data_IF_033855602543
#
_entry.id   IF_033855602543
#
_cell.length_a   1.000
_cell.length_b   1.000
_cell.length_c   1.000
_cell.angle_alpha   90.00
_cell.angle_beta   90.00
_cell.angle_gamma   90.00
#
_symmetry.space_group_name_H-M   'P 1'
#
loop_
_entity.id
_entity.type
_entity.pdbx_description
1 polymer ?
#
# COMPACT_ATOMS: atom_id res chain seq x y z
N UNK A 1 -6.91 -43.16 -59.18
CA UNK A 1 -7.26 -44.66 -57.84
C UNK A 1 -7.06 -43.86 -56.71
N UNK A 2 -8.59 -42.77 -56.21
CA UNK A 2 -9.11 -43.29 -54.85
C UNK A 2 -8.39 -42.42 -53.34
N UNK A 3 -9.27 -42.09 -52.89
CA UNK A 3 -11.02 -41.82 -52.53
C UNK A 3 -11.28 -40.31 -52.40
N UNK A 4 -12.14 -39.96 -52.44
CA UNK A 4 -12.94 -38.71 -52.46
C UNK A 4 -14.02 -39.04 -50.76
N UNK A 5 -14.28 -38.55 -49.94
CA UNK A 5 -14.93 -38.42 -48.85
C UNK A 5 -15.11 -37.80 -47.46
N UNK A 6 -15.71 -36.51 -47.28
CA UNK A 6 -17.28 -36.39 -47.57
C UNK A 6 -17.78 -35.07 -46.78
N UNK A 7 -18.85 -34.38 -46.77
CA UNK A 7 -19.20 -33.28 -46.61
C UNK A 7 -19.77 -33.83 -44.72
N UNK A 8 -20.00 -32.81 -43.96
CA UNK A 8 -21.66 -33.06 -42.74
C UNK A 8 -20.68 -31.92 -41.89
N UNK A 9 -22.04 -31.16 -41.30
CA UNK A 9 -22.45 -30.39 -40.44
C UNK A 9 -22.47 -28.92 -40.84
N UNK A 10 -23.24 -28.25 -41.19
CA UNK A 10 -23.66 -27.34 -42.01
C UNK A 10 -25.24 -27.08 -41.07
N UNK A 11 -25.33 -27.01 -39.72
CA UNK A 11 -26.88 -26.51 -39.47
C UNK A 11 -26.75 -27.07 -37.87
N UNK A 12 -26.34 -25.81 -36.81
CA UNK A 12 -26.37 -25.42 -35.21
C UNK A 12 -26.23 -23.92 -35.14
N UNK A 13 -26.07 -23.21 -36.03
CA UNK A 13 -25.45 -22.16 -36.16
C UNK A 13 -26.20 -20.64 -35.60
N UNK A 14 -27.45 -21.03 -35.97
CA UNK A 14 -28.66 -19.85 -35.53
C UNK A 14 -29.11 -19.35 -34.66
N UNK A 15 -29.17 -20.25 -33.20
CA UNK A 15 -29.55 -19.96 -32.17
C UNK A 15 -28.57 -19.14 -31.15
N UNK A 16 -27.66 -19.07 -31.84
CA UNK A 16 -26.15 -18.16 -30.76
C UNK A 16 -26.16 -16.46 -31.57
N UNK A 17 -26.55 -16.79 -33.12
CA UNK A 17 -26.77 -15.50 -33.50
C UNK A 17 -27.63 -14.79 -32.78
N UNK A 18 -29.00 -14.92 -32.88
CA UNK A 18 -30.27 -13.97 -32.15
C UNK A 18 -29.52 -13.32 -31.05
N UNK A 19 -29.28 -14.32 -30.28
CA UNK A 19 -28.83 -13.97 -29.09
C UNK A 19 -27.47 -12.59 -28.69
N UNK A 20 -26.63 -12.84 -29.46
CA UNK A 20 -25.53 -12.01 -30.11
C UNK A 20 -26.34 -10.45 -30.49
N UNK A 21 -27.18 -10.74 -31.48
CA UNK A 21 -27.36 -9.85 -31.82
C UNK A 21 -28.88 -9.12 -30.68
N UNK A 22 -29.52 -9.41 -30.00
CA UNK A 22 -30.28 -8.71 -28.84
C UNK A 22 -29.46 -8.53 -27.84
N UNK A 23 -27.98 -9.03 -27.56
CA UNK A 23 -26.86 -8.25 -26.37
C UNK A 23 -26.80 -7.19 -27.02
N UNK A 24 -26.64 -7.17 -28.81
CA UNK A 24 -25.76 -5.95 -29.20
C UNK A 24 -26.95 -4.60 -29.21
N UNK A 25 -28.38 -5.10 -29.67
CA UNK A 25 -29.17 -4.35 -29.95
C UNK A 25 -29.53 -3.72 -28.47
N UNK A 26 -29.64 -3.95 -27.48
CA UNK A 26 -29.76 -3.48 -25.82
C UNK A 26 -28.59 -3.43 -25.67
N UNK A 27 -27.33 -3.20 -26.15
CA UNK A 27 -26.29 -2.56 -25.24
C UNK A 27 -26.27 -1.07 -26.65
N UNK A 28 -26.71 -1.24 -27.50
CA UNK A 28 -26.72 0.15 -28.48
C UNK A 28 -27.93 0.91 -28.18
N UNK A 29 -29.15 0.14 -27.86
CA UNK A 29 -29.91 1.56 -27.45
C UNK A 29 -29.80 1.95 -26.06
N UNK A 30 -28.88 1.10 -24.92
CA UNK A 30 -28.35 2.47 -23.90
C UNK A 30 -27.40 2.55 -23.84
N UNK A 31 -26.50 2.81 -24.97
CA UNK A 31 -25.65 3.56 -25.46
C UNK A 31 -26.59 4.70 -26.20
N UNK A 32 -27.47 4.65 -27.04
CA UNK A 32 -28.30 5.88 -27.71
C UNK A 32 -29.28 6.01 -27.14
N UNK A 33 -29.79 5.89 -26.00
CA UNK A 33 -30.69 7.01 -24.81
C UNK A 33 -29.46 7.86 -23.68
N UNK A 34 -28.64 7.20 -23.56
CA UNK A 34 -27.22 8.10 -23.10
C UNK A 34 -26.84 8.93 -23.48
N UNK A 35 -26.82 8.66 -24.81
CA UNK A 35 -26.44 9.54 -25.83
C UNK A 35 -27.65 11.65 -26.09
N UNK A 36 -28.44 10.53 -25.98
CA UNK A 36 -29.95 11.51 -26.62
C UNK A 36 -30.20 12.45 -25.25
N UNK A 37 -29.93 11.56 -23.88
CA UNK A 37 -29.50 12.13 -22.38
C UNK A 37 -28.74 13.10 -22.01
N UNK A 38 -27.53 13.50 -23.12
CA UNK A 38 -26.47 14.49 -23.51
C UNK A 38 -27.08 15.62 -23.60
N UNK A 39 -28.28 16.15 -23.07
CA UNK A 39 -28.34 17.54 -23.63
C UNK A 39 -28.59 18.33 -22.88
N UNK A 40 -26.92 18.68 -22.61
CA UNK A 40 -26.92 20.33 -21.54
C UNK A 40 -26.66 20.17 -20.23
N UNK A 41 -27.62 20.14 -19.53
CA UNK A 41 -28.19 20.37 -18.54
C UNK A 41 -27.70 19.89 -17.02
N UNK A 42 -27.08 18.41 -17.42
CA UNK A 42 -26.24 17.59 -16.40
C UNK A 42 -24.72 17.68 -15.94
N UNK A 43 -24.28 18.75 -17.32
CA UNK A 43 -23.03 19.68 -17.05
C UNK A 43 -23.02 20.67 -15.64
N UNK A 44 -24.02 21.28 -16.08
CA UNK A 44 -24.21 22.51 -15.13
C UNK A 44 -24.55 21.84 -13.39
N UNK A 45 -25.36 20.86 -13.21
CA UNK A 45 -25.41 19.85 -12.28
C UNK A 45 -24.45 19.26 -11.53
N UNK A 46 -23.58 18.98 -12.41
CA UNK A 46 -22.18 18.27 -12.22
C UNK A 46 -21.37 18.94 -11.55
N UNK A 47 -20.65 20.31 -12.13
CA UNK A 47 -20.16 21.55 -11.92
C UNK A 47 -20.25 22.10 -10.42
N UNK A 48 -21.86 21.88 -10.05
CA UNK A 48 -22.55 22.08 -8.46
C UNK A 48 -22.48 20.93 -7.11
N UNK A 49 -21.53 19.78 -7.94
CA UNK A 49 -21.80 18.48 -6.59
C UNK A 49 -20.26 18.42 -6.34
N UNK A 50 -20.33 18.44 -5.23
CA UNK A 50 -19.17 17.66 -4.81
C UNK A 50 -18.68 16.28 -5.04
N UNK A 51 -17.61 15.98 -5.34
CA UNK A 51 -17.22 14.59 -6.20
C UNK A 51 -17.45 13.22 -5.01
N UNK A 52 -18.12 13.52 -4.08
CA UNK A 52 -18.13 12.42 -3.26
C UNK A 52 -20.08 12.42 -2.53
N UNK A 53 -20.79 12.83 -3.16
CA UNK A 53 -22.22 12.50 -3.32
C UNK A 53 -22.04 10.85 -4.43
N UNK A 54 -22.77 9.82 -3.56
CA UNK A 54 -23.09 8.81 -4.35
C UNK A 54 -23.98 8.92 -5.20
N UNK A 55 -23.96 8.11 -6.33
CA UNK A 55 -24.50 8.27 -7.51
C UNK A 55 -25.98 7.52 -7.03
N UNK A 56 -26.23 7.34 -6.11
CA UNK A 56 -27.34 6.39 -5.14
C UNK A 56 -27.90 7.00 -3.88
N UNK A 57 -29.20 7.64 -4.04
CA UNK A 57 -29.63 8.47 -2.63
C UNK A 57 -29.15 7.43 -1.62
N UNK A 58 -28.55 7.83 -0.44
CA UNK A 58 -28.15 7.39 0.62
C UNK A 58 -29.63 6.41 1.62
N UNK A 59 -30.83 7.53 1.46
CA UNK A 59 -31.73 7.18 2.50
C UNK A 59 -32.48 5.54 1.47
N UNK A 60 -32.16 5.72 0.28
CA UNK A 60 -32.74 4.22 -0.49
C UNK A 60 -32.00 3.04 0.00
N UNK A 61 -30.45 3.27 -0.02
CA UNK A 61 -29.53 1.78 0.61
C UNK A 61 -30.02 1.23 2.10
N UNK A 62 -29.76 2.37 3.11
CA UNK A 62 -29.99 2.01 4.40
C UNK A 62 -31.63 2.15 4.97
N UNK A 63 -32.52 1.71 4.12
CA UNK A 63 -33.72 1.52 4.47
C UNK A 63 -33.93 0.20 4.15
N UNK A 64 -33.27 -0.57 3.48
CA UNK A 64 -32.81 -1.95 3.64
C UNK A 64 -32.17 -2.59 4.52
N UNK A 65 -31.49 -1.90 5.38
CA UNK A 65 -30.67 -2.35 6.17
C UNK A 65 -31.23 -2.11 8.30
N UNK A 66 -32.13 -1.07 7.73
CA UNK A 66 -33.16 -0.50 9.11
C UNK A 66 -33.84 -1.84 9.18
N UNK A 67 -34.95 -2.14 7.99
CA UNK A 67 -36.02 -3.28 8.02
C UNK A 67 -34.74 -4.58 8.43
N UNK A 68 -33.99 -5.03 7.86
CA UNK A 68 -33.09 -5.69 8.19
C UNK A 68 -32.70 -6.21 10.11
N UNK A 69 -32.07 -4.61 10.79
CA UNK A 69 -32.31 -4.54 11.59
C UNK A 69 -33.41 -4.66 12.37
N UNK A 70 -34.37 -4.45 12.37
CA UNK A 70 -36.10 -4.38 13.02
C UNK A 70 -36.40 -5.96 13.18
N UNK A 71 -35.57 -6.40 12.11
CA UNK A 71 -36.33 -7.37 11.67
C UNK A 71 -35.60 -8.77 12.47
N UNK A 72 -34.47 -8.76 12.73
CA UNK A 72 -33.77 -8.79 14.21
C UNK A 72 -33.75 -8.84 15.62
N UNK A 73 -34.55 -7.71 15.79
CA UNK A 73 -35.13 -7.45 16.95
C UNK A 73 -36.44 -8.25 17.29
N UNK A 74 -37.21 -8.44 15.86
CA UNK A 74 -38.09 -9.45 16.45
C UNK A 74 -37.96 -10.53 16.36
N UNK A 75 -36.81 -11.26 15.72
CA UNK A 75 -36.32 -12.53 15.71
C UNK A 75 -35.15 -13.00 17.25
N UNK A 76 -35.09 -12.30 17.51
CA UNK A 76 -34.70 -12.41 19.18
C UNK A 76 -35.69 -12.21 20.27
N UNK A 77 -36.69 -11.67 19.90
CA UNK A 77 -37.93 -12.72 20.54
C UNK A 77 -38.76 -13.29 20.18
N UNK A 78 -38.54 -14.06 19.19
CA UNK A 78 -39.20 -15.16 18.91
C UNK A 78 -38.55 -16.31 19.33
N UNK A 79 -39.14 -17.17 19.82
CA UNK A 79 -38.53 -18.21 20.71
C UNK A 79 -37.99 -19.14 19.30
N UNK A 80 -36.63 -19.76 19.43
CA UNK A 80 -35.96 -20.07 18.33
C UNK A 80 -37.03 -21.69 18.02
N UNK A 81 -37.23 -22.05 16.37
CA UNK A 81 -37.06 -23.47 16.45
C UNK A 81 -36.51 -24.35 17.01
N UNK A 82 -37.24 -25.69 17.26
CA UNK A 82 -36.34 -26.66 17.95
C UNK A 82 -35.44 -27.14 16.76
N UNK A 83 -34.23 -27.17 17.25
CA UNK A 83 -32.93 -27.59 16.63
C UNK A 83 -33.57 -29.26 16.21
N UNK A 84 -32.84 -29.97 15.01
CA UNK A 84 -33.05 -31.38 15.07
C UNK A 84 -32.33 -32.11 16.14
N UNK A 85 -33.29 -33.29 16.92
CA UNK A 85 -32.63 -34.25 17.73
C UNK A 85 -31.85 -35.10 16.99
N UNK A 86 -29.89 -35.72 17.23
CA UNK A 86 -29.63 -36.62 16.70
C UNK A 86 -30.41 -38.20 17.22
N UNK A 87 -30.83 -39.07 15.71
CA UNK A 87 -30.69 -39.96 16.58
C UNK A 87 -29.99 -41.03 14.99
N UNK A 88 -29.67 -41.99 15.60
CA UNK A 88 -29.10 -42.78 14.54
C UNK A 88 -27.36 -42.99 14.30
N UNK A 89 -27.11 -42.22 14.53
CA UNK A 89 -25.47 -42.01 14.54
C UNK A 89 -24.95 -41.10 13.82
N UNK A 90 -25.74 -40.27 13.04
CA UNK A 90 -25.35 -38.64 12.22
C UNK A 90 -26.27 -38.03 12.18
N UNK A 91 -26.30 -37.13 12.55
CA UNK A 91 -26.63 -35.77 12.51
C UNK A 91 -25.85 -34.49 11.91
N UNK A 92 -25.14 -34.45 10.96
CA UNK A 92 -24.60 -33.87 10.09
C UNK A 92 -25.43 -31.98 10.09
N UNK A 93 -25.22 -30.75 11.17
CA UNK A 93 -25.48 -29.60 10.08
C UNK A 93 -24.11 -29.34 10.34
N UNK A 94 -23.43 -29.11 8.67
CA UNK A 94 -22.05 -29.26 8.91
C UNK A 94 -21.73 -27.46 8.54
N UNK A 95 -21.01 -27.06 9.21
CA UNK A 95 -20.29 -25.53 9.99
C UNK A 95 -19.77 -24.98 8.46
N UNK A 96 -19.46 -23.57 8.53
CA UNK A 96 -18.98 -22.34 7.19
C UNK A 96 -17.31 -22.85 6.83
N UNK A 97 -17.21 -23.90 7.35
CA UNK A 97 -15.66 -23.99 6.90
C UNK A 97 -15.04 -25.47 6.52
N UNK A 98 -16.17 -26.24 6.40
CA UNK A 98 -16.36 -27.52 5.47
C UNK A 98 -15.47 -27.74 4.23
N UNK A 99 -15.07 -28.35 3.53
CA UNK A 99 -15.17 -28.21 1.82
C UNK A 99 -16.02 -27.79 1.16
N UNK A 100 -16.15 -26.68 1.00
CA UNK A 100 -17.02 -26.05 -0.21
C UNK A 100 -18.13 -27.56 -1.03
N UNK A 101 -19.14 -27.67 -1.09
CA UNK A 101 -19.65 -28.87 -1.46
C UNK A 101 -19.84 -28.36 -2.93
N UNK A 102 -18.65 -29.01 -3.66
CA UNK A 102 -18.71 -28.61 -5.32
C UNK A 102 -17.83 -29.41 -5.49
N UNK A 103 -17.24 -29.48 -7.09
CA UNK A 103 -16.45 -29.96 -7.64
C UNK A 103 -15.22 -29.64 -7.65
N UNK A 104 -14.42 -30.46 -6.98
CA UNK A 104 -12.74 -29.91 -6.52
C UNK A 104 -12.48 -29.02 -8.00
N UNK A 105 -11.71 -27.69 -7.52
CA UNK A 105 -11.15 -26.58 -8.66
C UNK A 105 -10.43 -27.81 -9.54
N UNK A 106 -10.82 -27.26 -10.93
CA UNK A 106 -9.81 -28.22 -11.74
C UNK A 106 -8.57 -27.92 -11.60
N UNK A 107 -8.15 -29.02 -11.91
CA UNK A 107 -6.46 -28.84 -11.85
C UNK A 107 -5.63 -28.20 -12.96
N UNK A 108 -6.36 -28.15 -14.01
CA UNK A 108 -5.77 -26.18 -14.64
C UNK A 108 -5.66 -24.75 -13.91
N UNK A 109 -6.30 -24.90 -12.47
CA UNK A 109 -6.42 -23.44 -12.04
C UNK A 109 -5.54 -23.83 -10.79
N UNK A 110 -5.25 -24.54 -9.97
CA UNK A 110 -4.57 -25.10 -9.24
C UNK A 110 -3.08 -24.33 -9.47
N UNK A 111 -2.21 -24.38 -11.01
CA UNK A 111 -1.59 -23.64 -11.17
C UNK A 111 -1.86 -21.77 -11.27
N UNK A 112 -2.83 -21.68 -11.00
CA UNK A 112 -2.98 -20.37 -10.88
C UNK A 112 -2.80 -19.36 -9.38
N UNK A 113 -3.22 -20.54 -8.68
CA UNK A 113 -3.06 -20.56 -7.13
C UNK A 113 -1.68 -20.78 -6.84
N UNK A 114 -0.59 -20.17 -7.21
CA UNK A 114 0.58 -20.30 -6.63
C UNK A 114 0.80 -19.76 -5.55
N UNK A 115 -0.03 -19.65 -4.94
CA UNK A 115 -0.07 -19.35 -3.26
C UNK A 115 1.43 -19.32 -1.99
N UNK A 116 1.87 -20.32 -2.83
CA UNK A 116 3.19 -20.57 -1.75
C UNK A 116 3.97 -20.11 -2.03
N UNK A 117 4.57 -18.53 -3.00
CA UNK A 117 5.13 -17.60 -3.07
C UNK A 117 4.54 -16.47 -2.21
N UNK A 118 3.46 -15.65 -1.74
CA UNK A 118 2.72 -15.14 -0.90
C UNK A 118 3.19 -15.89 0.31
N UNK A 119 3.13 -17.04 0.86
CA UNK A 119 2.89 -17.47 1.98
C UNK A 119 4.66 -17.41 2.88
N UNK A 120 5.13 -17.83 1.27
CA UNK A 120 6.77 -17.53 2.08
C UNK A 120 7.41 -15.85 2.31
N UNK A 121 6.83 -14.98 1.54
CA UNK A 121 6.44 -13.53 1.73
C UNK A 121 6.22 -12.70 2.96
N UNK A 122 5.11 -14.08 3.92
CA UNK A 122 4.36 -12.93 4.60
C UNK A 122 5.24 -13.83 6.49
N UNK A 123 6.53 -14.37 6.32
CA UNK A 123 7.09 -14.93 7.46
C UNK A 123 8.17 -13.44 7.85
N UNK A 124 8.17 -13.57 9.36
CA UNK A 124 8.55 -12.69 10.39
C UNK A 124 10.07 -12.52 9.73
N UNK A 125 10.87 -13.27 9.04
CA UNK A 125 12.40 -13.53 8.41
C UNK A 125 12.09 -12.84 6.94
N UNK A 126 11.83 -12.75 6.11
CA UNK A 126 11.10 -12.37 5.31
C UNK A 126 10.95 -10.40 5.44
N UNK A 127 10.33 -10.49 6.07
CA UNK A 127 9.52 -8.86 6.57
C UNK A 127 10.77 -8.05 7.13
N UNK A 128 11.38 -8.50 8.05
CA UNK A 128 12.54 -8.50 8.54
C UNK A 128 14.18 -8.16 7.04
N UNK A 129 13.89 -9.21 6.55
CA UNK A 129 15.32 -8.84 5.84
C UNK A 129 14.64 -7.76 4.22
N UNK A 130 13.16 -8.00 3.88
CA UNK A 130 12.72 -6.94 3.46
C UNK A 130 12.53 -5.62 3.39
N UNK A 131 12.74 -4.98 4.79
CA UNK A 131 12.57 -3.76 5.29
C UNK A 131 13.58 -3.88 5.94
N UNK A 132 15.23 -4.55 5.86
CA UNK A 132 16.43 -3.90 6.60
C UNK A 132 16.96 -2.90 5.59
N UNK A 133 17.06 -2.60 4.18
CA UNK A 133 17.46 -1.80 3.88
C UNK A 133 16.68 -0.42 4.20
N UNK A 134 15.54 -0.46 4.03
CA UNK A 134 14.79 1.36 4.11
C UNK A 134 14.96 1.54 5.41
N UNK A 135 14.96 0.58 6.41
CA UNK A 135 14.94 1.04 8.01
C UNK A 135 16.34 1.21 8.79
N UNK A 136 17.05 0.87 7.87
CA UNK A 136 18.69 1.44 7.90
C UNK A 136 19.00 2.95 7.89
N UNK A 137 18.40 3.28 7.02
CA UNK A 137 18.49 4.71 6.14
C UNK A 137 17.31 5.52 7.10
N UNK A 138 16.43 5.30 7.81
CA UNK A 138 15.33 6.24 8.52
C UNK A 138 16.13 6.98 9.82
N UNK A 139 15.40 7.62 10.49
CA UNK A 139 15.85 8.57 11.82
C UNK A 139 15.85 7.38 12.95
N UNK A 140 16.67 7.37 13.93
CA UNK A 140 16.52 6.57 14.73
C UNK A 140 15.62 6.40 15.63
N UNK A 141 15.41 5.29 16.28
CA UNK A 141 13.90 5.34 16.85
C UNK A 141 13.82 4.37 17.94
N UNK A 142 13.78 5.08 19.19
CA UNK A 142 13.59 4.58 20.72
C UNK A 142 13.04 3.18 20.62
N UNK A 143 14.43 2.19 20.93
CA UNK A 143 14.21 0.68 20.61
C UNK A 143 14.84 -0.43 19.99
N UNK A 144 15.10 0.12 18.59
CA UNK A 144 16.06 -0.22 17.63
C UNK A 144 17.26 -0.52 18.13
N UNK A 145 17.34 -2.08 18.57
CA UNK A 145 19.04 -2.76 19.13
C UNK A 145 19.81 -2.70 18.11
N UNK A 146 19.37 -2.47 16.92
CA UNK A 146 20.26 -2.10 15.67
C UNK A 146 20.82 -0.70 15.52
N UNK A 147 21.49 -0.38 16.44
CA UNK A 147 22.43 0.65 16.20
C UNK A 147 23.24 -0.03 15.18
N UNK A 148 23.56 1.02 14.20
CA UNK A 148 24.58 0.94 13.52
C UNK A 148 25.37 1.69 14.31
N UNK A 149 26.55 1.01 14.92
CA UNK A 149 27.63 1.46 15.85
C UNK A 149 27.96 1.82 14.67
N UNK A 150 28.22 3.40 14.53
CA UNK A 150 28.13 4.63 13.66
C UNK A 150 29.46 3.85 12.58
N UNK A 151 29.49 3.21 12.04
CA UNK A 151 29.85 2.85 10.30
C UNK A 151 31.06 4.09 10.78
N UNK A 152 31.94 4.05 10.79
CA UNK A 152 32.61 5.18 10.75
C UNK A 152 33.20 5.29 9.05
N UNK A 153 32.63 6.59 8.79
CA UNK A 153 32.74 6.67 7.52
C UNK A 153 34.06 5.97 6.53
N UNK A 154 34.81 5.55 7.40
CA UNK A 154 36.13 4.46 6.94
C UNK A 154 35.67 3.11 6.75
N UNK A 155 34.63 2.58 7.32
CA UNK A 155 34.31 1.24 7.14
C UNK A 155 33.45 1.04 6.14
N UNK A 156 32.78 2.17 5.71
CA UNK A 156 32.01 2.26 4.50
C UNK A 156 32.51 2.08 3.38
N UNK A 157 33.80 2.32 3.38
CA UNK A 157 35.07 2.85 2.28
C UNK A 157 36.03 0.94 2.55
N UNK A 158 35.56 0.60 3.47
CA UNK A 158 36.18 -1.09 3.32
C UNK A 158 35.41 -1.71 2.61
N UNK A 159 35.65 -2.40 1.45
CA UNK A 159 35.31 -3.53 0.73
C UNK A 159 35.04 -5.16 1.57
N UNK A 160 35.98 -5.02 2.27
CA UNK A 160 35.41 -6.11 3.66
C UNK A 160 33.97 -6.39 4.42
N UNK A 161 33.70 -4.44 4.54
CA UNK A 161 32.67 -4.99 5.07
C UNK A 161 31.25 -4.90 5.09
N UNK A 162 31.05 -4.85 3.70
CA UNK A 162 30.03 -5.25 3.02
C UNK A 162 29.12 -6.32 3.13
N UNK A 163 30.27 -7.30 2.73
CA UNK A 163 29.99 -8.59 2.67
C UNK A 163 29.65 -9.46 3.86
N UNK A 164 30.30 -9.60 4.80
CA UNK A 164 30.83 -10.16 6.34
C UNK A 164 29.73 -10.49 7.29
N UNK A 165 28.57 -9.48 7.45
CA UNK A 165 27.71 -9.76 8.40
C UNK A 165 26.21 -9.98 8.36
N UNK A 166 25.83 -10.68 6.87
CA UNK A 166 24.89 -11.30 7.23
C UNK A 166 24.34 -13.01 7.53
N UNK A 167 25.71 -13.18 7.93
CA UNK A 167 25.25 -14.46 8.99
C UNK A 167 26.14 -14.67 10.23
N UNK A 168 25.92 -14.60 11.14
CA UNK A 168 26.24 -15.12 12.32
C UNK A 168 26.08 -14.31 13.56
N UNK A 169 25.05 -13.37 13.89
CA UNK A 169 24.37 -12.54 14.87
C UNK A 169 23.13 -13.59 15.41
N UNK A 170 22.77 -13.99 14.95
CA UNK A 170 21.31 -14.96 14.97
C UNK A 170 21.46 -15.59 16.28
N UNK A 171 22.46 -15.92 16.75
CA UNK A 171 22.90 -16.79 17.89
C UNK A 171 23.30 -15.93 19.34
N UNK A 172 21.52 -15.45 19.62
CA UNK A 172 21.49 -15.21 21.18
C UNK A 172 21.75 -12.97 21.40
N UNK A 173 21.35 -12.53 20.82
CA UNK A 173 21.05 -11.30 20.80
C UNK A 173 20.17 -11.40 21.81
N UNK A 174 19.86 -11.01 23.13
CA UNK A 174 18.87 -10.98 23.40
C UNK A 174 17.71 -9.78 23.87
N UNK A 175 16.67 -9.93 23.44
CA UNK A 175 16.18 -8.14 22.39
C UNK A 175 16.24 -7.46 23.17
N UNK A 176 15.82 -5.91 23.00
CA UNK A 176 15.94 -4.56 23.59
C UNK A 176 15.11 -4.53 24.55
N UNK A 177 14.80 -4.36 25.76
CA UNK A 177 13.83 -3.94 26.52
C UNK A 177 12.33 -3.07 25.92
N UNK A 178 13.04 -2.56 25.32
CA UNK A 178 11.61 -1.85 24.59
C UNK A 178 10.96 -3.00 23.85
N UNK A 179 11.46 -3.85 23.03
CA UNK A 179 10.82 -4.69 21.83
C UNK A 179 10.30 -5.65 23.10
N UNK A 180 10.74 -6.35 23.99
CA UNK A 180 10.13 -7.29 24.78
C UNK A 180 8.69 -6.55 25.93
N UNK A 181 9.00 -5.22 26.04
CA UNK A 181 7.73 -4.51 26.83
C UNK A 181 7.13 -4.67 25.67
N UNK A 182 7.10 -4.17 23.79
CA UNK A 182 5.86 -4.03 23.27
C UNK A 182 5.40 -5.20 22.74
N UNK A 183 6.19 -6.29 22.97
CA UNK A 183 5.46 -8.03 22.67
C UNK A 183 4.43 -8.49 23.94
N UNK A 184 4.82 -7.65 25.42
CA UNK A 184 3.76 -7.77 26.31
C UNK A 184 2.45 -7.33 25.97
N UNK A 185 2.67 -5.75 25.48
CA UNK A 185 1.82 -4.84 25.85
C UNK A 185 0.86 -5.21 24.56
N UNK A 186 1.69 -5.05 23.15
CA UNK A 186 0.48 -6.13 21.96
C UNK A 186 -0.43 -7.00 22.03
N UNK A 187 0.16 -8.36 23.00
CA UNK A 187 -0.36 -9.46 23.45
C UNK A 187 -1.43 -9.06 24.39
N UNK A 188 -1.04 -8.19 25.17
CA UNK A 188 -3.13 -7.58 26.11
C UNK A 188 -3.40 -6.93 25.74
N UNK A 189 -3.86 -6.47 23.95
CA UNK A 189 -4.44 -5.50 23.93
C UNK A 189 -4.67 -6.41 21.88
N UNK A 190 -5.57 -7.06 22.16
CA UNK A 190 -5.68 -8.01 21.09
C UNK A 190 -6.88 -7.42 20.34
N UNK A 191 -7.29 -6.66 20.15
CA UNK A 191 -8.53 -6.12 19.49
C UNK A 191 -8.67 -4.73 19.12
N UNK A 192 -9.22 -4.15 18.27
CA UNK A 192 -8.62 -2.64 17.66
C UNK A 192 -9.15 -1.36 18.80
N UNK A 193 -10.24 -1.98 19.41
CA UNK A 193 -11.03 -1.08 20.23
C UNK A 193 -10.10 -0.82 21.44
N UNK A 194 -9.97 -1.59 22.48
CA UNK A 194 -8.76 -1.46 23.28
C UNK A 194 -7.32 -1.10 22.82
N UNK A 195 -7.08 -1.24 22.01
CA UNK A 195 -5.92 -0.79 21.18
C UNK A 195 -5.84 0.41 21.13
N UNK A 196 -6.62 1.46 20.22
CA UNK A 196 -7.32 2.56 20.37
C UNK A 196 -7.42 3.45 21.51
N UNK A 197 -8.84 2.78 22.37
CA UNK A 197 -8.83 3.79 23.37
C UNK A 197 -7.85 3.28 24.86
N UNK A 198 -7.15 2.45 25.00
CA UNK A 198 -7.01 1.88 25.82
C UNK A 198 -5.10 2.28 25.93
N UNK A 199 -4.71 1.51 24.63
CA UNK A 199 -2.75 1.47 24.53
C UNK A 199 -2.36 2.84 24.28
N UNK A 200 -3.36 3.86 22.95
CA UNK A 200 -2.60 4.78 22.83
C UNK A 200 -3.20 6.36 23.53
N UNK A 201 -3.77 6.22 24.40
CA UNK A 201 -3.68 7.24 25.28
C UNK A 201 -2.61 6.78 26.28
N UNK A 202 -1.99 5.55 27.12
CA UNK A 202 -0.90 5.54 27.65
C UNK A 202 0.29 5.90 27.26
N UNK A 203 0.54 5.69 26.04
CA UNK A 203 1.53 5.57 25.10
C UNK A 203 2.02 7.07 24.45
N UNK A 204 2.77 7.35 24.87
CA UNK A 204 3.87 8.59 24.54
C UNK A 204 3.62 8.87 22.94
N UNK A 205 3.56 9.53 22.29
CA UNK A 205 3.65 9.94 20.89
C UNK A 205 4.51 9.20 19.80
N UNK A 206 5.81 9.59 21.05
CA UNK A 206 7.19 9.08 20.06
C UNK A 206 7.20 7.89 19.93
N UNK A 207 6.50 6.95 20.94
CA UNK A 207 6.63 5.34 20.51
C UNK A 207 5.47 4.81 19.26
N UNK A 208 4.67 5.45 18.88
CA UNK A 208 3.79 5.17 17.92
C UNK A 208 4.56 4.36 16.71
N UNK A 209 5.47 5.23 16.19
CA UNK A 209 6.58 4.82 15.38
C UNK A 209 7.05 3.64 15.55
N UNK A 210 7.99 3.07 17.14
CA UNK A 210 8.40 2.02 17.77
C UNK A 210 7.19 0.81 17.15
N UNK A 211 5.95 1.07 17.04
CA UNK A 211 5.11 0.00 17.72
C UNK A 211 4.97 -0.04 16.00
N UNK A 212 5.11 0.82 15.11
CA UNK A 212 4.49 0.32 14.03
C UNK A 212 5.75 0.15 13.00
N UNK A 213 6.85 0.26 13.48
CA UNK A 213 8.39 -0.54 12.86
C UNK A 213 8.11 -1.81 13.14
N UNK A 214 8.23 -2.06 14.59
CA UNK A 214 7.95 -3.19 15.52
C UNK A 214 6.76 -4.04 14.67
N UNK A 215 5.83 -3.94 14.58
CA UNK A 215 4.56 -4.71 13.94
C UNK A 215 4.56 -5.17 12.67
N UNK A 216 5.24 -3.98 11.52
CA UNK A 216 5.51 -3.86 10.44
C UNK A 216 6.58 -5.93 10.33
N UNK A 217 7.42 -5.62 11.33
CA UNK A 217 8.38 -6.85 10.92
C UNK A 217 7.46 -8.07 11.61
N UNK A 218 6.90 -8.04 13.09
CA UNK A 218 6.80 -9.30 13.75
C UNK A 218 4.90 -9.43 13.30
N UNK A 219 4.11 -8.79 13.52
CA UNK A 219 2.79 -9.23 13.20
C UNK A 219 2.33 -7.94 12.68
N UNK A 220 2.23 -8.00 11.78
CA UNK A 220 1.46 -6.77 10.92
C UNK A 220 0.30 -6.22 10.94
N UNK A 221 0.14 -4.86 11.57
CA UNK A 221 -1.46 -4.83 12.16
C UNK A 221 -2.37 -4.45 10.81
N UNK A 222 -3.33 -4.78 10.96
CA UNK A 222 -4.71 -4.80 10.51
C UNK A 222 -5.13 -3.19 9.91
N UNK A 223 -5.91 -3.15 8.90
CA UNK A 223 -5.55 -1.72 8.17
C UNK A 223 -6.49 -0.89 9.42
N UNK A 224 -7.63 -1.42 9.91
CA UNK A 224 -8.32 -0.99 10.90
C UNK A 224 -7.22 -0.32 12.27
N UNK A 225 -5.95 -1.11 12.79
CA UNK A 225 -5.39 -0.90 13.81
C UNK A 225 -4.22 0.03 13.18
N UNK A 226 -3.63 -0.07 11.97
CA UNK A 226 -3.08 0.77 11.69
C UNK A 226 -3.34 2.15 11.30
N UNK A 227 -4.45 2.27 11.00
CA UNK A 227 -4.80 3.72 10.72
C UNK A 227 -5.42 4.29 12.44
N UNK A 228 -5.63 3.56 12.90
CA UNK A 228 -5.75 4.17 14.41
C UNK A 228 -4.54 4.60 15.33
N UNK A 229 -3.46 3.68 14.96
CA UNK A 229 -2.04 4.38 15.51
C UNK A 229 -1.63 5.53 14.57
N UNK A 230 -2.07 5.64 13.51
CA UNK A 230 -1.48 7.15 12.85
C UNK A 230 -3.05 8.44 13.25
N UNK A 231 -2.22 9.28 13.24
CA UNK A 231 -2.89 10.43 13.53
C UNK A 231 -3.30 11.03 12.78
N UNK A 232 -4.53 12.10 12.87
CA UNK A 232 -5.47 12.59 11.99
C UNK A 232 -4.80 13.07 10.58
N UNK A 233 -3.42 12.80 10.90
CA UNK A 233 -2.82 13.45 9.19
C UNK A 233 -2.10 12.19 8.39
N UNK A 234 -3.00 11.32 9.10
CA UNK A 234 -2.44 9.74 8.37
C UNK A 234 -1.43 8.88 8.31
N UNK A 235 -0.24 9.62 9.32
CA UNK A 235 0.59 8.93 9.41
C UNK A 235 1.53 8.68 11.05
N UNK A 236 2.19 8.25 11.47
CA UNK A 236 3.27 8.73 12.68
C UNK A 236 4.60 9.08 12.63
N UNK A 237 4.61 10.54 13.06
CA UNK A 237 6.06 10.86 13.00
C UNK A 237 6.79 11.41 11.66
N UNK A 238 5.76 11.31 10.14
CA UNK A 238 6.08 11.25 9.05
C UNK A 238 6.41 10.26 8.51
N UNK A 239 5.56 8.86 8.84
CA UNK A 239 6.44 7.51 8.42
C UNK A 239 4.68 6.62 8.31
N UNK A 240 4.78 6.31 7.54
CA UNK A 240 3.44 5.38 7.37
C UNK A 240 3.71 3.78 6.65
N UNK A 241 4.23 2.28 7.32
CA UNK A 241 4.05 1.55 7.04
C UNK A 241 3.11 0.42 6.97
N UNK A 242 2.74 0.10 5.67
CA UNK A 242 1.20 -0.95 5.09
C UNK A 242 2.19 -2.10 4.33
N UNK A 243 1.56 -3.46 5.26
CA UNK A 243 2.21 -4.61 5.28
C UNK A 243 1.44 -5.67 4.98
N UNK A 244 1.18 -6.41 4.13
CA UNK A 244 0.20 -7.76 4.01
C UNK A 244 -0.79 -7.88 2.80
N UNK A 245 -1.08 -8.62 2.25
CA UNK A 245 -1.95 -8.79 1.01
C UNK A 245 -3.39 -8.36 1.55
N UNK A 246 -3.95 -8.21 2.55
CA UNK A 246 -5.07 -7.65 2.85
C UNK A 246 -5.15 -6.48 3.10
N UNK A 247 -3.67 -6.21 3.66
CA UNK A 247 -4.05 -4.52 3.91
C UNK A 247 -4.41 -3.33 2.57
N UNK A 248 -4.96 -2.47 2.77
CA UNK A 248 -5.44 -1.50 1.75
C UNK A 248 -4.62 -0.07 2.03
N UNK A 249 -3.76 0.49 1.26
CA UNK A 249 -3.31 1.82 1.27
C UNK A 249 -4.37 2.67 0.99
N UNK A 250 -5.11 3.33 1.94
CA UNK A 250 -6.21 4.64 1.61
C UNK A 250 -5.97 5.79 1.10
N UNK A 251 -5.91 6.43 -0.06
CA UNK A 251 -5.84 7.31 -0.87
C UNK A 251 -6.22 8.53 -0.09
N UNK A 252 -6.86 8.36 0.65
CA UNK A 252 -7.53 9.88 1.66
C UNK A 252 -6.77 10.05 2.68
N UNK A 253 -5.84 9.53 3.20
CA UNK A 253 -5.17 9.58 4.23
C UNK A 253 -3.99 10.03 3.60
N UNK A 254 -3.54 9.85 2.10
CA UNK A 254 -1.96 10.38 1.42
C UNK A 254 -2.48 11.66 1.14
N UNK A 255 -3.89 12.03 0.73
CA UNK A 255 -4.29 13.64 0.36
C UNK A 255 -4.62 14.41 1.15
N UNK A 256 -4.50 13.78 3.03
CA UNK A 256 -5.08 14.71 3.44
C UNK A 256 -3.85 15.00 4.86
N UNK A 257 -2.48 14.07 4.59
CA UNK A 257 -0.77 14.75 4.80
C UNK A 257 -0.47 15.94 3.27
N UNK A 258 -0.67 15.94 2.62
CA UNK A 258 -0.83 17.51 1.52
C UNK A 258 -0.96 18.04 2.76
N UNK A 259 0.18 19.29 2.99
CA UNK A 259 -0.13 20.50 3.59
C UNK A 259 -0.74 21.73 3.06
N UNK A 260 -0.78 21.45 2.11
CA UNK A 260 -1.98 22.26 1.16
C UNK A 260 -3.26 22.14 1.64
N UNK A 261 -3.99 21.11 2.11
CA UNK A 261 -5.15 20.84 2.50
C UNK A 261 -5.57 21.33 4.19
N UNK A 262 -4.38 21.06 4.71
CA UNK A 262 -4.52 21.66 6.19
C UNK A 262 -4.78 22.89 6.54
N UNK A 263 -3.74 23.80 5.80
CA UNK A 263 -4.01 25.24 5.95
C UNK A 263 -5.07 25.50 5.33
N UNK A 264 -6.46 24.89 4.70
CA UNK A 264 -7.74 25.16 4.37
C UNK A 264 -8.72 25.09 5.37
N UNK A 265 -8.75 23.96 6.24
CA UNK A 265 -9.66 23.48 7.34
C UNK A 265 -9.44 24.21 8.87
N UNK A 266 -8.27 25.54 8.92
CA UNK A 266 -8.65 25.99 10.01
C UNK A 266 -8.72 27.99 9.92
N UNK A 267 -8.59 27.81 8.42
CA UNK A 267 -8.93 29.16 8.63
C UNK A 267 -10.53 29.75 7.84
N UNK A 268 -11.33 28.64 7.68
CA UNK A 268 -12.86 29.21 7.14
C UNK A 268 -13.89 28.74 8.44
N UNK A 269 -13.13 28.48 9.34
CA UNK A 269 -14.22 28.59 10.63
C UNK A 269 -14.52 29.97 11.58
N UNK A 270 -14.43 31.05 10.74
CA UNK A 270 -14.15 32.42 11.49
C UNK A 270 -14.76 33.66 11.46
N UNK A 271 -15.71 33.50 10.18
CA UNK A 271 -16.18 34.81 10.01
C UNK A 271 -17.80 34.59 9.45
N UNK A 272 -18.45 33.39 9.44
CA UNK A 272 -19.69 33.07 9.32
C UNK A 272 -21.03 34.15 10.32
N UNK A 273 -20.39 35.43 10.57
CA UNK A 273 -21.39 36.21 11.60
C UNK A 273 -21.78 37.17 11.15
N UNK A 274 -22.65 37.54 10.52
CA UNK A 274 -23.93 38.82 10.46
C UNK A 274 -23.61 39.29 9.37
N UNK A 275 -24.91 38.53 8.43
CA UNK A 275 -25.63 39.80 7.12
C UNK A 275 -26.74 39.58 8.17
N UNK A 276 -26.75 40.41 8.93
CA UNK A 276 -28.24 40.98 10.23
C UNK A 276 -28.75 42.08 8.95
N UNK A 277 -29.25 41.80 8.32
CA UNK A 277 -30.26 43.05 7.84
C UNK A 277 -31.14 43.52 8.07
N UNK A 278 -30.63 44.71 8.72
CA UNK A 278 -31.98 46.13 9.20
C UNK A 278 -32.86 45.18 10.19
N UNK A 279 -33.64 46.51 11.36
CA UNK A 279 -33.21 47.66 11.72
C UNK A 279 -33.49 48.02 12.82
N UNK A 280 -32.81 48.86 13.25
CA UNK A 280 -33.05 49.31 14.92
C UNK A 280 -32.09 50.12 16.05
N UNK A 281 -31.94 51.28 15.55
CA UNK A 281 -32.03 51.91 16.97
C UNK A 281 -31.06 52.26 17.80
N UNK A 282 -29.44 53.57 17.17
CA UNK A 282 -29.42 54.37 18.44
C UNK A 282 -28.59 54.07 19.75
N UNK A 283 -27.94 53.68 19.77
CA UNK A 283 -27.10 54.63 21.16
C UNK A 283 -25.82 54.48 21.19
N UNK A 284 -24.68 55.41 20.89
CA UNK A 284 -23.38 55.43 21.52
C UNK A 284 -22.71 55.58 22.69
N UNK A 285 -21.90 54.34 22.31
CA UNK A 285 -20.96 54.50 23.44
C UNK A 285 -19.45 54.66 22.80
N UNK A 286 -18.61 55.39 22.06
CA UNK A 286 -17.64 55.42 22.06
C UNK A 286 -16.41 55.34 23.43
N UNK A 287 -15.75 54.35 23.09
CA UNK A 287 -14.70 54.53 24.07
C UNK A 287 -13.21 53.93 23.61
N UNK A 288 -12.57 54.48 22.58
CA UNK A 288 -11.16 54.60 22.44
C UNK A 288 -10.62 54.26 23.38
N UNK A 289 -10.18 53.04 23.47
CA UNK A 289 -8.87 52.68 24.32
C UNK A 289 -7.84 52.06 23.10
N UNK A 290 -6.99 53.13 22.55
CA UNK A 290 -5.93 52.40 21.82
C UNK A 290 -4.98 51.62 23.00
N UNK A 291 -5.64 50.31 22.53
CA UNK A 291 -4.66 49.19 23.17
C UNK A 291 -3.35 48.94 21.90
N UNK A 292 -2.02 49.70 22.33
CA UNK A 292 -0.77 49.30 21.51
C UNK A 292 -0.71 47.85 21.52
N UNK A 293 -1.12 47.48 20.35
CA UNK A 293 -0.70 45.81 19.35
C UNK A 293 0.58 46.36 19.35
N UNK A 294 1.50 46.38 21.24
CA UNK A 294 2.98 45.45 21.15
C UNK A 294 2.87 44.66 19.88
N UNK A 295 3.91 44.58 19.11
CA UNK A 295 4.34 43.99 18.00
C UNK A 295 5.36 42.45 18.37
N UNK A 296 4.69 41.76 19.05
CA UNK A 296 4.97 40.53 19.59
C UNK A 296 5.56 39.49 18.63
N UNK A 297 6.90 39.63 17.79
CA UNK A 297 7.71 39.20 17.02
C UNK A 297 7.72 37.52 17.22
N UNK A 298 7.39 37.53 18.98
CA UNK A 298 7.88 35.87 19.61
C UNK A 298 6.31 35.30 19.64
N UNK A 299 5.52 35.66 19.20
CA UNK A 299 4.19 34.75 19.51
C UNK A 299 4.22 33.99 18.22
N UNK A 300 4.84 34.32 17.15
CA UNK A 300 4.82 33.42 15.64
C UNK A 300 5.90 32.44 16.07
N UNK A 301 6.61 32.08 16.76
CA UNK A 301 7.60 31.14 17.08
C UNK A 301 6.90 29.86 17.96
N UNK A 302 5.99 30.27 18.29
CA UNK A 302 5.34 29.70 19.69
C UNK A 302 4.21 28.82 18.83
N UNK A 303 3.75 29.50 17.88
CA UNK A 303 2.27 28.83 16.77
C UNK A 303 3.11 28.06 16.00
N UNK A 304 4.43 28.16 15.45
CA UNK A 304 5.05 26.78 14.87
C UNK A 304 5.14 25.79 15.14
N UNK A 305 5.17 25.42 16.09
CA UNK A 305 5.00 24.18 17.04
C UNK A 305 3.96 23.33 16.62
N UNK A 306 2.20 23.86 16.10
CA UNK A 306 1.68 22.60 15.87
C UNK A 306 0.88 22.58 15.01
N UNK A 307 1.82 22.33 13.87
CA UNK A 307 1.86 21.87 12.45
C UNK A 307 2.74 20.48 12.73
N UNK A 308 1.90 19.69 11.94
CA UNK A 308 2.11 18.02 12.21
C UNK A 308 3.31 17.98 11.03
N UNK A 309 4.18 16.94 11.62
CA UNK A 309 5.27 16.91 11.24
C UNK A 309 4.96 16.71 9.59
N UNK A 310 5.42 16.57 8.21
CA UNK A 310 4.96 16.27 6.96
C UNK A 310 5.70 14.82 6.75
N UNK A 311 4.61 14.01 5.66
CA UNK A 311 5.27 12.44 5.38
C UNK A 311 6.30 12.26 5.02
N UNK A 312 7.45 11.83 5.01
CA UNK A 312 8.61 11.61 4.55
C UNK A 312 9.32 10.47 4.26
N UNK A 313 7.66 8.94 4.83
CA UNK A 313 8.61 7.99 4.70
C UNK A 313 7.04 7.36 4.32
N UNK A 314 7.57 6.69 3.08
CA UNK A 314 6.43 5.66 2.78
C UNK A 314 6.95 4.39 3.02
N UNK A 315 6.44 2.68 3.57
CA UNK A 315 6.43 1.91 3.16
C UNK A 315 5.81 0.88 2.75
N UNK A 316 5.49 0.38 2.12
CA UNK A 316 4.28 -0.77 1.36
C UNK A 316 4.97 -1.91 0.85
N UNK A 317 4.24 -3.13 1.82
CA UNK A 317 5.21 -4.39 1.61
C UNK A 317 4.15 -5.38 0.96
N UNK A 318 4.36 -6.24 0.37
CA UNK A 318 3.28 -7.41 -0.02
C UNK A 318 1.93 -6.83 -0.37
N UNK A 319 1.45 -5.47 -0.58
CA UNK A 319 0.44 -4.70 -1.04
C UNK A 319 0.17 -4.02 -1.98
N UNK A 320 -0.98 -4.43 -2.90
CA UNK A 320 -1.28 -3.78 -4.28
C UNK A 320 -1.46 -2.19 -3.98
N UNK A 321 -0.70 -1.61 -4.84
CA UNK A 321 -0.59 0.07 -5.09
C UNK A 321 -1.36 0.27 -6.24
N UNK A 322 -2.55 0.98 -6.22
CA UNK A 322 -3.41 1.52 -7.23
C UNK A 322 -2.55 2.48 -7.73
N UNK A 323 -3.16 2.66 -9.06
CA UNK A 323 -2.19 3.67 -10.01
C UNK A 323 -2.35 5.12 -9.20
N UNK A 324 -3.93 5.26 -8.95
CA UNK A 324 -4.62 6.23 -8.15
C UNK A 324 -4.01 6.77 -6.87
N UNK A 325 -3.40 5.75 -6.26
CA UNK A 325 -3.27 6.12 -5.14
C UNK A 325 -1.49 6.42 -5.33
N UNK A 326 -1.30 6.12 -6.36
CA UNK A 326 0.20 6.69 -6.63
C UNK A 326 0.29 7.63 -7.00
N UNK A 327 -0.74 8.09 -7.29
CA UNK A 327 -0.78 9.82 -8.08
C UNK A 327 -1.02 10.13 -6.39
N UNK A 328 -1.42 10.21 -5.78
CA UNK A 328 -1.48 10.37 -4.04
C UNK A 328 -0.31 10.83 -3.31
N UNK A 329 0.61 10.37 -3.93
CA UNK A 329 1.84 10.57 -2.77
C UNK A 329 2.40 12.08 -2.16
N UNK A 330 2.38 12.47 -1.28
CA UNK A 330 2.91 13.50 -1.02
C UNK A 330 4.03 13.83 -1.57
N UNK A 331 4.48 14.77 -2.16
CA UNK A 331 5.54 15.26 -2.71
C UNK A 331 6.71 15.70 -1.95
N UNK A 332 6.46 15.60 -0.98
CA UNK A 332 7.32 15.51 0.80
C UNK A 332 7.94 14.54 0.99
N UNK A 333 7.95 13.08 0.47
CA UNK A 333 8.05 11.93 0.07
C UNK A 333 9.90 11.79 0.02
N UNK A 334 10.66 11.66 1.31
CA UNK A 334 12.36 11.37 0.92
C UNK A 334 12.89 9.63 0.85
N UNK A 335 11.91 9.44 1.37
CA UNK A 335 11.84 7.65 1.48
C UNK A 335 10.90 6.98 1.00
N UNK A 336 10.73 5.68 -0.31
CA UNK A 336 9.93 5.37 -0.13
C UNK A 336 10.43 3.77 -0.47
N UNK A 337 9.62 3.08 -0.33
CA UNK A 337 9.83 1.16 -0.65
C UNK A 337 8.48 0.45 -1.01
N UNK A 338 8.66 0.17 -2.01
CA UNK A 338 7.43 -0.55 -2.56
C UNK A 338 7.96 -1.89 -3.09
N UNK A 339 7.78 -2.94 -1.90
CA UNK A 339 8.48 -4.27 -1.73
C UNK A 339 7.55 -5.33 -1.91
N UNK A 340 8.07 -5.95 -2.60
CA UNK A 340 7.28 -7.38 -3.48
C UNK A 340 5.62 -6.94 -3.62
N UNK A 341 5.62 -6.40 -4.40
CA UNK A 341 3.99 -5.70 -4.63
C UNK A 341 3.69 -6.93 -5.82
N UNK A 342 2.62 -7.33 -5.52
CA UNK A 342 1.68 -8.53 -6.59
C UNK A 342 1.57 -7.72 -8.17
N UNK A 343 1.32 -6.29 -8.11
CA UNK A 343 0.91 -6.10 -9.38
C UNK A 343 1.70 -5.23 -10.24
N UNK A 344 2.43 -5.25 -11.47
CA UNK A 344 3.42 -3.92 -11.96
C UNK A 344 2.24 -2.67 -11.01
N UNK A 345 3.44 -2.13 -10.75
CA UNK A 345 3.47 -0.63 -10.40
C UNK A 345 4.09 0.11 -11.65
N UNK A 346 3.33 1.81 -11.94
CA UNK A 346 3.93 2.53 -12.99
C UNK A 346 5.57 3.14 -12.21
N UNK A 347 6.53 2.56 -12.07
CA UNK A 347 7.74 3.17 -11.29
C UNK A 347 8.47 4.63 -11.78
N UNK A 348 7.99 4.45 -13.48
CA UNK A 348 8.97 5.48 -14.27
C UNK A 348 7.90 6.31 -13.72
N UNK A 349 6.87 6.99 -13.83
CA UNK A 349 6.37 7.91 -13.33
C UNK A 349 6.77 8.49 -11.99
N UNK A 350 7.49 7.97 -10.84
CA UNK A 350 7.65 8.58 -9.61
C UNK A 350 8.80 9.36 -9.55
N UNK A 351 9.87 9.99 -10.48
CA UNK A 351 10.56 11.05 -10.34
C UNK A 351 9.88 12.14 -10.46
N UNK A 352 8.29 12.50 -11.43
CA UNK A 352 7.00 13.51 -11.66
C UNK A 352 6.84 13.74 -9.99
N UNK A 353 6.26 12.91 -9.49
CA UNK A 353 5.25 12.31 -8.27
C UNK A 353 6.05 12.60 -7.57
N UNK A 354 7.25 12.56 -6.95
CA UNK A 354 7.94 12.12 -5.59
C UNK A 354 9.48 13.09 -5.68
N UNK A 355 9.89 13.86 -6.14
CA UNK A 355 10.75 14.90 -6.47
C UNK A 355 11.73 14.99 -6.15
N UNK A 356 11.65 14.38 -4.30
CA UNK A 356 12.62 15.01 -3.52
C UNK A 356 13.02 13.17 -3.01
N UNK A 357 13.19 11.94 -3.29
CA UNK A 357 12.90 11.14 -3.00
C UNK A 357 14.77 10.79 -2.92
N UNK A 358 15.30 10.21 -1.85
CA UNK A 358 16.51 10.20 -1.98
C UNK A 358 16.81 8.31 -1.33
N UNK A 359 15.61 7.78 -0.91
CA UNK A 359 16.33 6.28 -0.78
C UNK A 359 14.53 5.66 -1.70
N UNK A 360 15.24 4.64 -2.46
CA UNK A 360 13.95 4.15 -3.13
C UNK A 360 14.22 2.65 -3.36
N UNK A 361 13.34 1.97 -2.56
CA UNK A 361 13.81 0.58 -2.75
C UNK A 361 12.30 -0.17 -3.23
N UNK A 362 12.83 -0.89 -4.51
CA UNK A 362 11.87 -1.59 -5.08
C UNK A 362 12.38 -3.49 -5.23
N UNK A 363 13.09 -3.51 -4.01
CA UNK A 363 13.47 -4.63 -3.60
C UNK A 363 12.37 -5.85 -3.83
N UNK A 364 12.37 -7.61 -4.00
CA UNK A 364 11.75 -8.40 -4.56
C UNK A 364 10.78 -8.13 -5.49
N UNK A 365 10.16 -7.20 -6.17
CA UNK A 365 9.35 -7.04 -7.44
C UNK A 365 9.85 -7.77 -8.92
N UNK A 366 9.51 -8.72 -8.85
CA UNK A 366 9.89 -10.14 -10.22
C UNK A 366 9.33 -9.30 -11.22
N UNK A 367 8.34 -8.72 -11.68
CA UNK A 367 8.07 -7.99 -12.65
C UNK A 367 8.76 -6.51 -12.88
N UNK A 368 9.91 -6.30 -12.33
CA UNK A 368 10.51 -5.11 -12.99
C UNK A 368 11.34 -5.72 -14.02
N UNK A 369 11.88 -6.64 -14.42
CA UNK A 369 12.71 -7.41 -15.65
C UNK A 369 11.49 -7.91 -15.82
N UNK A 370 10.30 -8.04 -16.16
CA UNK A 370 9.51 -9.21 -16.99
C UNK A 370 8.87 -7.91 -18.02
N UNK A 371 8.56 -8.00 -18.75
CA UNK A 371 7.93 -7.34 -20.31
C UNK A 371 6.56 -7.64 -20.01
N UNK A 372 6.14 -6.10 -19.76
CA UNK A 372 4.73 -6.15 -19.50
C UNK A 372 3.64 -7.10 -19.92
N UNK A 373 3.52 -7.82 -20.97
CA UNK A 373 2.44 -8.58 -21.70
C UNK A 373 2.86 -10.41 -21.76
N UNK A 374 3.90 -10.71 -20.99
CA UNK A 374 4.20 -12.36 -20.59
C UNK A 374 4.74 -12.81 -22.05
N UNK A 375 4.14 -12.56 -23.18
CA UNK A 375 4.65 -12.81 -24.60
C UNK A 375 6.28 -12.36 -25.05
N UNK A 376 7.13 -13.15 -25.01
CA UNK A 376 8.50 -12.85 -25.35
C UNK A 376 8.58 -12.09 -26.34
N UNK A 377 7.89 -11.13 -26.99
CA UNK A 377 8.15 -10.49 -28.36
C UNK A 377 9.43 -9.91 -27.77
N UNK A 378 10.91 -10.24 -28.16
CA UNK A 378 12.06 -9.80 -28.79
C UNK A 378 12.16 -8.34 -27.83
N UNK A 379 11.25 -7.61 -28.14
CA UNK A 379 11.47 -6.37 -28.50
C UNK A 379 10.93 -5.53 -26.68
N UNK A 380 9.72 -6.20 -26.65
CA UNK A 380 9.90 -5.70 -24.92
C UNK A 380 10.40 -4.97 -23.81
N UNK A 381 10.50 -3.16 -23.86
CA UNK A 381 11.44 -3.09 -23.14
C UNK A 381 10.82 -3.37 -21.38
N UNK A 382 11.77 -3.51 -20.85
CA UNK A 382 11.67 -3.84 -19.47
C UNK A 382 11.21 -2.13 -18.63
N UNK A 383 10.41 -2.52 -17.51
CA UNK A 383 9.98 -1.73 -16.70
C UNK A 383 11.34 -0.40 -16.03
N UNK A 384 12.23 -1.19 -15.78
CA UNK A 384 13.59 -0.25 -15.33
C UNK A 384 14.44 0.45 -16.57
N UNK A 385 13.65 -0.30 -17.96
CA UNK A 385 14.31 0.62 -19.28
C UNK A 385 13.48 2.11 -19.47
N UNK A 386 12.39 2.09 -18.90
CA UNK A 386 11.37 3.08 -19.36
C UNK A 386 11.47 3.86 -18.31
N UNK A 387 12.20 4.08 -16.89
CA UNK A 387 12.82 5.03 -15.67
C UNK A 387 13.77 6.19 -16.30
N UNK A 388 13.70 7.01 -16.49
CA UNK A 388 14.42 8.51 -16.94
C UNK A 388 15.12 8.59 -15.74
N UNK A 389 16.27 7.89 -15.28
CA UNK A 389 17.32 8.00 -14.01
C UNK A 389 18.07 9.34 -14.10
N UNK A 390 18.12 10.04 -14.75
CA UNK A 390 18.63 11.64 -15.04
C UNK A 390 17.40 12.37 -14.04
N UNK A 391 16.15 12.46 -13.83
CA UNK A 391 15.34 12.88 -13.58
C UNK A 391 15.36 12.65 -11.88
N UNK A 392 16.12 11.85 -11.53
CA UNK A 392 16.53 11.30 -9.70
C UNK A 392 17.06 12.33 -9.65
N UNK A 393 17.33 13.31 -9.53
CA UNK A 393 18.65 14.05 -9.28
C UNK A 393 18.66 14.19 -7.55
N UNK A 394 17.90 13.48 -6.72
CA UNK A 394 18.34 13.23 -5.31
C UNK A 394 18.36 11.73 -4.78
N UNK A 395 18.30 11.19 -5.71
CA UNK A 395 18.35 9.63 -5.30
C UNK A 395 19.54 8.86 -4.78
N UNK A 396 19.88 8.53 -3.75
CA UNK A 396 21.10 8.51 -3.22
C UNK A 396 21.22 6.84 -3.21
N UNK A 397 20.32 6.13 -2.96
CA UNK A 397 19.99 4.68 -2.27
C UNK A 397 18.84 4.16 -3.24
N UNK A 398 19.38 3.06 -4.05
CA UNK A 398 18.30 2.31 -4.98
C UNK A 398 18.50 0.51 -4.75
N UNK A 399 16.89 0.14 -4.14
CA UNK A 399 17.41 -1.06 -3.48
C UNK A 399 16.81 -1.69 -4.62
N UNK A 400 17.21 -3.31 -4.80
CA UNK A 400 16.73 -4.01 -6.29
C UNK A 400 17.08 -5.35 -5.89
N UNK A 401 17.24 -5.78 -4.34
CA UNK A 401 17.16 -7.26 -4.63
C UNK A 401 16.67 -7.72 -4.62
N UNK A 402 16.67 -9.35 -5.42
CA UNK A 402 16.16 -10.36 -5.93
C UNK A 402 15.00 -9.95 -6.71
N UNK A 403 15.36 -8.55 -7.77
CA UNK A 403 14.77 -8.14 -9.08
C UNK A 403 14.75 -8.37 -10.06
N UNK A 404 15.69 -9.63 -10.31
CA UNK A 404 16.15 -10.34 -11.44
C UNK A 404 17.21 -9.10 -12.55
N UNK A 405 17.39 -7.65 -12.29
CA UNK A 405 17.87 -6.68 -13.04
C UNK A 405 19.12 -7.32 -13.67
N UNK A 406 19.53 -6.19 -15.00
CA UNK A 406 20.45 -6.38 -15.61
C UNK A 406 21.39 -5.72 -15.33
N UNK A 407 22.89 -6.51 -15.23
CA UNK A 407 24.40 -5.72 -14.49
C UNK A 407 24.41 -4.36 -15.12
N UNK A 408 23.76 -3.86 -16.31
CA UNK A 408 24.15 -2.80 -16.81
C UNK A 408 22.97 -1.13 -16.62
N UNK A 409 22.57 -1.75 -15.64
CA UNK A 409 21.58 -1.14 -14.68
C UNK A 409 22.45 0.05 -14.12
N UNK A 410 23.61 -0.89 -13.22
CA UNK A 410 24.43 0.29 -12.36
C UNK A 410 24.95 1.66 -13.74
N UNK A 411 25.64 1.51 -14.72
CA UNK A 411 25.65 2.42 -15.66
C UNK A 411 24.83 3.07 -15.72
N UNK A 412 23.48 2.69 -16.07
CA UNK A 412 22.56 3.57 -16.51
C UNK A 412 21.58 4.71 -15.33
N UNK A 413 21.91 4.20 -14.15
CA UNK A 413 21.40 4.59 -12.88
C UNK A 413 22.48 5.96 -12.85
N UNK A 414 23.90 5.91 -13.07
CA UNK A 414 25.12 6.73 -12.95
C UNK A 414 25.35 7.31 -13.91
N UNK A 415 24.50 7.37 -15.20
CA UNK A 415 24.96 7.70 -16.33
C UNK A 415 24.88 9.51 -15.67
N UNK A 416 25.79 10.40 -16.66
CA UNK A 416 26.32 11.69 -16.08
C UNK A 416 26.11 11.72 -14.54
N UNK A 417 26.16 10.87 -13.40
CA UNK A 417 26.47 11.37 -12.36
C UNK A 417 28.05 11.68 -11.89
N UNK A 418 28.89 12.69 -11.33
CA UNK A 418 30.35 12.21 -11.68
C UNK A 418 30.42 12.32 -9.98
N UNK A 419 29.92 13.12 -8.94
CA UNK A 419 29.86 13.21 -7.71
C UNK A 419 28.50 12.65 -6.73
N UNK A 420 27.72 12.19 -7.01
CA UNK A 420 26.68 12.12 -6.07
C UNK A 420 26.15 10.26 -6.98
N UNK A 421 27.18 9.41 -7.20
CA UNK A 421 26.96 8.29 -7.55
C UNK A 421 25.96 7.72 -6.32
N UNK A 422 24.62 6.91 -7.29
CA UNK A 422 23.84 6.40 -6.35
C UNK A 422 24.49 4.65 -6.20
N UNK A 423 24.36 5.12 -4.76
CA UNK A 423 24.71 3.56 -4.05
C UNK A 423 23.15 2.04 -4.27
N UNK A 424 23.52 1.29 -5.13
CA UNK A 424 22.72 -0.06 -6.21
C UNK A 424 22.93 -1.01 -5.34
N UNK A 425 21.80 -1.30 -4.02
CA UNK A 425 21.78 -2.74 -3.41
C UNK A 425 20.93 -3.87 -4.37
N UNK A 426 21.78 -4.93 -4.40
CA UNK A 426 21.16 -6.08 -4.72
C UNK A 426 21.50 -6.93 -6.15
N UNK A 427 22.44 -6.17 -6.72
CA UNK A 427 22.96 -6.22 -7.90
C UNK A 427 24.06 -7.27 -7.82
N UNK A 428 24.89 -7.60 -6.58
CA UNK A 428 26.12 -8.22 -6.72
C UNK A 428 26.01 -9.54 -6.56
N UNK A 429 24.78 -10.40 -6.01
CA UNK A 429 24.71 -11.15 -5.32
C UNK A 429 24.66 -12.71 -7.09
N UNK A 430 24.51 -12.02 -7.85
CA UNK A 430 24.14 -12.81 -8.89
C UNK A 430 25.48 -13.25 -9.43
N UNK A 431 26.83 -12.29 -9.09
CA UNK A 431 28.35 -12.59 -9.77
C UNK A 431 28.74 -14.17 -9.42
N UNK A 432 28.66 -14.32 -7.95
CA UNK A 432 28.96 -15.59 -7.37
C UNK A 432 27.92 -16.67 -7.25
N UNK A 433 26.92 -16.74 -6.92
CA UNK A 433 26.11 -17.94 -7.00
C UNK A 433 25.72 -18.12 -8.41
N UNK A 434 25.77 -17.58 -9.92
CA UNK A 434 25.42 -18.22 -10.46
C UNK A 434 26.48 -19.07 -11.46
N UNK A 435 27.49 -18.24 -10.61
CA UNK A 435 28.69 -19.12 -11.34
C UNK A 435 29.20 -20.53 -10.41
N UNK A 436 28.76 -20.67 -9.39
CA UNK A 436 28.74 -22.34 -8.54
C UNK A 436 27.73 -22.89 -8.66
N UNK A 437 26.43 -22.61 -9.21
CA UNK A 437 26.01 -23.63 -10.10
C UNK A 437 26.27 -23.94 -11.47
N UNK A 438 26.65 -22.83 -12.32
CA UNK A 438 26.82 -23.22 -13.66
C UNK A 438 28.56 -23.86 -13.18
N UNK A 439 29.01 -23.90 -12.73
CA UNK A 439 30.57 -24.23 -12.23
C UNK A 439 30.15 -26.19 -11.59
N UNK A 440 29.33 -25.67 -11.11
CA UNK A 440 28.58 -27.37 -10.52
C UNK A 440 27.87 -28.05 -11.27
N UNK A 441 27.38 -27.63 -12.43
CA UNK A 441 26.80 -27.84 -13.66
C UNK A 441 28.22 -28.50 -15.02
N UNK A 442 28.86 -27.72 -14.97
CA UNK A 442 30.01 -28.05 -15.92
C UNK A 442 31.24 -29.35 -15.12
N UNK A 443 31.26 -29.14 -13.73
CA UNK A 443 31.80 -30.30 -13.19
C UNK A 443 30.95 -31.69 -13.34
N UNK A 444 30.10 -31.59 -13.42
CA UNK A 444 29.33 -32.84 -13.33
C UNK A 444 28.88 -33.28 -14.67
N UNK A 445 29.20 -32.58 -15.75
CA UNK A 445 29.77 -32.65 -17.17
C UNK A 445 30.64 -32.76 -17.51
N UNK A 446 31.48 -32.75 -16.51
CA UNK A 446 33.29 -33.44 -16.59
C UNK A 446 33.41 -34.65 -16.06
N UNK A 447 32.03 -35.13 -15.65
CA UNK A 447 32.92 -36.89 -14.99
C UNK A 447 32.41 -37.55 -15.71
N UNK A 448 33.48 -37.97 -16.74
CA UNK A 448 33.47 -39.15 -17.60
C UNK A 448 32.87 -40.12 -16.70
N UNK A 449 31.88 -40.39 -17.98
CA UNK A 449 31.81 -42.28 -17.79
C UNK A 449 32.53 -43.11 -17.89
N UNK A 450 33.02 -43.96 -17.10
CA UNK A 450 33.26 -45.25 -17.36
C UNK A 450 33.19 -46.20 -17.89
#
# INVERSE_FOLDING_TARGET
>A
MNRCTTNQDSRSGSGREVNNLLHTLRGEQFRHSQNLLRSKAHLAAVAARSYNDPSLPFSDIYKYAQTRAEERLREQNATPPPLPVIQDGQLQHGYPRGPVPGPPVPKSWSGLFKQDHARARNTTAFRHDALSLILSHMPWSFGSSDVPLLLTQEELQSPAAVYGRMHDTAGSRVPPLAQICLDVLLAQFPDAVEFRDELLEILPPHFYRDVLRYTAVHDPLPSTKLYALCEPDGHVDGELIVVGPQATLQRDTLVSASPTVAARQYGDSGDARSDDRGEGSSTSRETDVPTELEDSWEAELSSSQDLPPPMHTLIVLNTSVSISTLFAFPLTLTRLALLAIPVPTPVHRLPRICPLLEVLDLSYNAWLNDPPEGKGTVMAESTLERIEWEKWARLRVLGLRQCNVPENIATRVNRGRLLDVVHIVGIEDRTFGSSLTVVEGLLKSLTLSD
#
